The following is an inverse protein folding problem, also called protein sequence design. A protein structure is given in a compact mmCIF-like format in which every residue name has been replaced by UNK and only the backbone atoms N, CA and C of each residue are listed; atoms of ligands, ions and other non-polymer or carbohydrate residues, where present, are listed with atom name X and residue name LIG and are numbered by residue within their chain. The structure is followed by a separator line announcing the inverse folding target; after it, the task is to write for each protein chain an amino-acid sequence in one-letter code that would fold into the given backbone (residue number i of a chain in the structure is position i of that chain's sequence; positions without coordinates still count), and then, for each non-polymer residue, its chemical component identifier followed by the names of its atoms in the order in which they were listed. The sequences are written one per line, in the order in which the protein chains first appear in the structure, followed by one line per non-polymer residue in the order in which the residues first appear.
data_IF_756445511077
#
_entry.id   IF_756445511077
#
_cell.length_a   1.000
_cell.length_b   1.000
_cell.length_c   1.000
_cell.angle_alpha   90.00
_cell.angle_beta   90.00
_cell.angle_gamma   90.00
#
_symmetry.space_group_name_H-M   'P 1'
#
loop_
_entity.id
_entity.type
_entity.pdbx_description
1 polymer ?
#
# COMPACT_ATOMS: atom_id res chain seq x y z
N UNK A 1 -0.74 4.19 5.16
CA UNK A 1 -1.90 4.05 4.54
C UNK A 1 -1.55 4.00 2.50
N UNK A 2 -1.25 3.81 1.76
CA UNK A 2 -0.91 3.51 0.66
C UNK A 2 -2.26 3.53 -0.30
N UNK A 3 -2.57 4.55 -1.25
CA UNK A 3 -3.46 4.32 -1.85
C UNK A 3 -2.96 4.61 -3.48
N UNK A 4 -2.89 3.31 -4.14
CA UNK A 4 -2.81 3.02 -5.27
C UNK A 4 -3.72 3.63 -6.26
N UNK A 5 -3.91 4.53 -6.58
CA UNK A 5 -4.67 5.22 -8.04
C UNK A 5 -4.47 3.91 -9.13
N UNK A 6 -5.48 3.44 -9.19
CA UNK A 6 -5.43 2.64 -11.08
C UNK A 6 -6.56 3.15 -11.61
N UNK A 7 -6.26 2.68 -12.54
CA UNK A 7 -7.44 3.44 -13.96
C UNK A 7 -8.47 1.83 -14.19
N UNK A 8 -9.08 1.99 -15.29
CA UNK A 8 -10.80 1.12 -15.19
C UNK A 8 -10.02 -0.10 -15.02
N UNK A 9 -11.17 -1.18 -14.47
CA UNK A 9 -10.60 -2.20 -13.32
C UNK A 9 -10.55 -3.60 -14.81
N UNK A 10 -9.46 -4.09 -14.41
CA UNK A 10 -8.71 -5.60 -15.23
C UNK A 10 -9.32 -6.36 -14.42
N UNK A 11 -10.60 -7.26 -14.99
CA UNK A 11 -11.64 -8.17 -14.15
C UNK A 11 -10.41 -9.62 -13.66
N UNK A 12 -10.32 -10.22 -12.91
CA UNK A 12 -10.25 -11.98 -12.55
C UNK A 12 -8.88 -12.20 -12.21
N UNK A 13 -8.64 -13.06 -10.78
CA UNK A 13 -8.59 -14.19 -10.42
C UNK A 13 -8.65 -13.99 -9.12
N UNK A 14 -9.48 -14.81 -8.27
CA UNK A 14 -8.50 -15.44 -6.74
C UNK A 14 -8.58 -14.67 -6.02
N UNK A 15 -9.46 -14.12 -5.01
CA UNK A 15 -9.60 -13.77 -3.35
C UNK A 15 -10.32 -14.97 -2.59
N UNK A 16 -10.68 -15.98 -2.75
CA UNK A 16 -11.78 -15.79 -1.99
C UNK A 16 -11.58 -17.61 -1.22
N UNK A 17 -10.51 -17.64 -1.34
CA UNK A 17 -9.76 -19.33 0.03
C UNK A 17 -8.87 -18.52 1.03
N UNK A 18 -8.82 -17.10 1.28
CA UNK A 18 -7.89 -16.09 2.41
C UNK A 18 -8.53 -14.91 3.72
N UNK A 19 -9.94 -14.72 2.85
CA UNK A 19 -11.03 -13.65 3.66
C UNK A 19 -10.90 -14.41 5.28
N UNK A 20 -11.19 -15.52 5.28
CA UNK A 20 -11.69 -16.01 6.89
C UNK A 20 -10.35 -16.12 8.42
N UNK A 21 -9.61 -15.10 8.23
CA UNK A 21 -8.55 -15.30 8.87
C UNK A 21 -7.71 -13.94 9.18
N UNK A 22 -8.47 -12.62 8.93
CA UNK A 22 -8.16 -11.50 9.58
C UNK A 22 -9.75 -11.15 10.24
N UNK A 23 -10.08 -11.79 11.42
CA UNK A 23 -11.34 -11.33 12.28
C UNK A 23 -10.57 -10.62 13.65
N UNK A 24 -11.16 -9.53 13.96
CA UNK A 24 -11.19 -8.94 14.95
C UNK A 24 -10.06 -7.70 15.65
N UNK A 25 -9.49 -7.10 14.75
CA UNK A 25 -9.35 -6.06 15.61
C UNK A 25 -10.33 -5.05 15.39
N UNK A 26 -11.11 -5.00 16.41
CA UNK A 26 -11.89 -4.00 17.14
C UNK A 26 -11.39 -2.83 17.28
N UNK A 27 -11.09 -1.94 16.38
CA UNK A 27 -10.75 -0.21 16.62
C UNK A 27 -11.78 0.41 16.71
N UNK A 28 -12.44 0.75 17.84
CA UNK A 28 -13.21 1.71 18.42
C UNK A 28 -13.11 2.89 17.88
N UNK A 29 -14.15 3.11 17.03
CA UNK A 29 -14.20 4.80 16.56
C UNK A 29 -14.46 4.59 14.60
N UNK A 30 -14.39 3.90 14.19
CA UNK A 30 -14.16 3.41 12.98
C UNK A 30 -15.91 4.18 12.43
N UNK A 31 -15.60 4.88 11.79
CA UNK A 31 -16.73 5.49 11.07
C UNK A 31 -17.76 4.82 10.15
N UNK A 32 -19.10 4.93 10.46
CA UNK A 32 -20.10 3.80 9.50
C UNK A 32 -19.85 3.40 8.32
N UNK A 33 -19.17 4.39 7.35
CA UNK A 33 -18.95 4.44 5.78
C UNK A 33 -17.35 3.60 5.94
N UNK A 34 -16.50 3.54 6.52
CA UNK A 34 -15.58 2.27 6.68
C UNK A 34 -15.23 1.11 5.79
N UNK A 35 -16.06 0.13 5.70
CA UNK A 35 -16.65 -1.06 4.94
C UNK A 35 -16.69 -0.64 3.43
N UNK A 36 -17.28 0.60 3.05
CA UNK A 36 -17.98 0.87 2.01
C UNK A 36 -16.47 1.67 1.20
N UNK A 37 -15.75 1.98 1.91
CA UNK A 37 -14.54 2.88 1.43
C UNK A 37 -13.60 2.22 1.23
N UNK A 38 -13.08 1.11 2.20
CA UNK A 38 -12.27 -0.02 2.02
C UNK A 38 -12.38 -1.08 1.09
N UNK A 39 -13.90 -1.34 0.59
CA UNK A 39 -14.32 -2.15 -0.35
C UNK A 39 -14.04 -1.56 -2.02
N UNK A 40 -13.57 0.19 -1.85
CA UNK A 40 -13.02 0.41 -3.44
C UNK A 40 -11.50 0.11 -3.65
N UNK A 41 -11.14 -0.09 -2.40
CA UNK A 41 -9.56 0.03 -2.43
C UNK A 41 -8.96 -1.48 -2.67
N UNK A 42 -8.23 -1.69 -3.56
CA UNK A 42 -7.30 -3.20 -3.29
C UNK A 42 -6.27 -3.25 -2.31
N UNK A 43 -6.39 -4.44 -1.89
CA UNK A 43 -5.94 -4.57 -0.43
C UNK A 43 -4.83 -5.64 -0.83
N UNK A 44 -3.47 -4.98 -0.45
CA UNK A 44 -2.56 -6.35 -0.85
C UNK A 44 -2.32 -7.21 0.86
N UNK A 45 -2.34 -8.27 0.97
CA UNK A 45 -1.76 -9.25 2.01
C UNK A 45 -0.21 -8.81 2.28
N UNK A 46 0.02 -8.96 3.62
CA UNK A 46 1.51 -8.82 3.83
C UNK A 46 2.21 -9.87 4.01
N UNK A 47 2.26 -11.02 2.78
CA UNK A 47 2.46 -12.77 2.55
C UNK A 47 3.91 -12.46 2.69
N UNK A 48 4.55 -13.80 2.05
CA UNK A 48 5.84 -13.91 2.20
C UNK A 48 6.58 -13.05 1.23
N UNK A 49 6.19 -12.71 -0.27
CA UNK A 49 6.17 -11.75 -1.05
C UNK A 49 7.09 -10.02 -0.89
N UNK A 50 5.98 -9.72 -0.06
CA UNK A 50 6.16 -8.93 0.89
C UNK A 50 7.29 -8.80 1.78
N UNK A 51 6.98 -9.52 2.30
CA UNK A 51 8.26 -9.98 3.92
C UNK A 51 9.19 -9.60 3.32
N UNK A 52 9.60 -10.54 2.21
CA UNK A 52 10.97 -11.16 1.45
C UNK A 52 11.76 -9.60 1.16
N UNK A 53 10.50 -8.81 0.49
CA UNK A 53 10.85 -7.73 -0.30
C UNK A 53 11.18 -6.63 0.65
N UNK A 54 10.78 -6.88 1.95
CA UNK A 54 11.00 -5.80 2.73
C UNK A 54 12.24 -6.22 3.58
N UNK A 55 12.83 -7.44 3.56
CA UNK A 55 13.78 -8.01 4.20
C UNK A 55 15.35 -7.26 3.46
N UNK A 56 15.06 -7.09 2.09
CA UNK A 56 15.83 -6.77 0.99
C UNK A 56 16.30 -5.50 1.00
N UNK A 57 15.41 -4.86 2.13
CA UNK A 57 15.96 -3.28 1.88
C UNK A 57 17.00 -3.02 2.87
N UNK A 58 18.26 -1.87 1.80
CA UNK A 58 19.79 -1.75 2.12
C UNK A 58 19.83 -0.56 3.51
N UNK A 59 18.90 0.26 3.58
CA UNK A 59 18.85 1.07 4.21
C UNK A 59 18.67 0.71 5.98
N UNK A 60 19.24 0.22 7.00
CA UNK A 60 19.04 0.08 8.20
C UNK A 60 18.18 1.12 9.10
N UNK A 61 18.10 2.40 8.56
CA UNK A 61 17.33 3.41 9.20
C UNK A 61 15.62 3.30 8.64
N UNK A 62 15.44 2.54 7.64
CA UNK A 62 14.26 2.69 7.49
C UNK A 62 13.08 2.11 8.13
N UNK A 63 12.04 2.87 8.74
CA UNK A 63 11.13 2.08 9.70
C UNK A 63 10.11 1.33 9.36
N UNK A 64 9.81 -0.04 9.73
CA UNK A 64 9.39 -1.23 9.48
C UNK A 64 7.97 -0.43 8.89
N UNK A 65 7.24 -0.17 8.82
CA UNK A 65 6.15 0.95 8.54
C UNK A 65 6.38 1.23 6.77
N UNK A 66 7.71 1.90 7.15
CA UNK A 66 7.99 2.43 5.50
C UNK A 66 8.16 1.53 4.54
N UNK A 67 8.81 0.54 4.79
CA UNK A 67 9.42 -0.46 4.12
C UNK A 67 8.18 -1.52 3.87
N UNK A 68 7.48 -1.85 4.65
CA UNK A 68 6.30 -2.32 4.17
C UNK A 68 5.53 -1.94 2.92
N UNK A 69 4.75 -0.19 3.10
CA UNK A 69 4.32 0.52 2.50
C UNK A 69 5.09 0.87 0.87
N UNK A 70 6.54 0.50 1.23
CA UNK A 70 7.42 0.93 0.19
C UNK A 70 7.28 -1.38 -0.86
N UNK A 71 7.82 -2.20 -0.25
CA UNK A 71 7.21 -3.23 -0.26
C UNK A 71 5.63 -3.49 -1.36
N UNK A 72 4.89 -2.99 -0.98
CA UNK A 72 3.46 -3.20 -1.34
C UNK A 72 3.57 -2.45 -2.83
N UNK A 73 3.98 -1.02 -2.50
CA UNK A 73 3.69 0.01 -3.85
C UNK A 73 4.53 -0.51 -4.90
N UNK A 74 5.33 -1.03 -4.90
CA UNK A 74 6.27 -1.90 -5.76
C UNK A 74 5.72 -3.37 -6.29
N UNK A 75 5.15 -3.83 -5.95
CA UNK A 75 4.60 -4.85 -5.79
C UNK A 75 3.34 -4.67 -6.68
N UNK A 76 2.87 -3.67 -6.25
CA UNK A 76 1.30 -3.25 -6.91
C UNK A 76 1.87 -2.81 -8.56
N UNK A 77 2.70 -2.20 -8.70
CA UNK A 77 3.28 -1.24 -9.86
C UNK A 77 4.04 -2.75 -10.52
N UNK A 78 4.34 -3.99 -10.23
CA UNK A 78 4.63 -4.88 -10.79
C UNK A 78 3.31 -5.70 -11.69
N UNK A 79 2.07 -5.59 -10.81
CA UNK A 79 1.17 -6.11 -11.61
C UNK A 79 0.58 -5.36 -12.23
N UNK A 80 0.58 -3.82 -12.08
CA UNK A 80 -0.29 -2.84 -13.21
C UNK A 80 0.58 -1.53 -13.42
N UNK A 81 0.37 -0.70 -13.97
CA UNK A 81 0.72 0.67 -14.03
C UNK A 81 0.47 1.74 -12.44
N UNK A 82 1.12 1.72 -11.68
CA UNK A 82 1.35 2.57 -10.50
C UNK A 82 1.27 4.06 -11.01
N UNK A 83 0.26 4.62 -10.56
CA UNK A 83 -0.10 5.78 -10.78
C UNK A 83 1.43 6.87 -10.28
N UNK A 84 1.06 7.21 -8.79
CA UNK A 84 1.46 7.30 -7.77
C UNK A 84 1.73 6.95 -6.67
N UNK A 85 2.61 6.84 -5.74
CA UNK A 85 2.50 6.63 -4.02
C UNK A 85 1.83 7.52 -3.43
N UNK A 86 0.42 7.97 -2.65
CA UNK A 86 0.36 8.99 -1.64
C UNK A 86 0.64 9.18 -1.08
N UNK A 87 1.29 9.98 -0.08
CA UNK A 87 1.63 10.33 1.16
C UNK A 87 2.05 11.58 2.15
N UNK A 88 1.49 11.87 2.89
CA UNK A 88 1.95 13.21 3.53
C UNK A 88 3.44 13.51 4.36
N UNK A 89 3.67 11.95 4.65
CA UNK A 89 5.04 11.39 5.36
C UNK A 89 6.75 11.83 4.38
N UNK A 90 7.26 12.71 4.80
CA UNK A 90 8.15 13.25 4.11
C UNK A 90 9.31 12.11 3.94
N UNK A 91 9.84 11.25 4.91
CA UNK A 91 10.73 10.17 5.33
C UNK A 91 10.09 8.70 3.81
N UNK A 92 8.93 8.47 4.00
CA UNK A 92 7.87 7.70 3.40
C UNK A 92 8.47 8.05 1.65
N UNK A 93 8.13 9.84 1.78
CA UNK A 93 8.15 10.24 -0.02
C UNK A 93 10.15 10.02 0.19
N UNK A 94 10.68 10.63 0.04
CA UNK A 94 12.18 10.45 0.33
C UNK A 94 12.57 9.19 0.20
N UNK A 95 12.01 7.76 0.68
CA UNK A 95 12.71 6.51 0.53
C UNK A 95 11.88 6.05 -1.25
N UNK A 96 10.58 6.50 -1.19
CA UNK A 96 9.66 6.30 -2.30
C UNK A 96 10.48 6.41 -3.90
N UNK A 97 10.72 8.12 -3.47
CA UNK A 97 11.64 9.31 -4.64
C UNK A 97 12.55 7.93 -5.32
N UNK A 98 13.72 7.61 -4.05
CA UNK A 98 14.79 7.06 -3.70
C UNK A 98 14.69 5.19 -4.93
N UNK A 99 14.07 4.98 -4.89
CA UNK A 99 12.79 4.11 -5.66
C UNK A 99 12.70 4.51 -6.90
N UNK A 100 12.55 5.62 -7.13
CA UNK A 100 11.92 6.40 -8.82
C UNK A 100 10.51 6.13 -9.06
N UNK A 101 9.52 5.93 -8.23
CA UNK A 101 8.39 5.81 -8.08
C UNK A 101 7.99 7.35 -7.68
N UNK A 102 6.97 7.71 -8.72
CA UNK A 102 5.94 8.97 -8.60
C UNK A 102 5.40 8.54 -6.87
N UNK A 103 5.41 10.24 -6.33
CA UNK A 103 4.83 10.53 -5.39
C UNK A 103 4.07 11.68 -5.23
N UNK A 104 3.05 11.77 -4.56
CA UNK A 104 2.34 12.52 -4.46
C UNK A 104 1.94 12.95 -3.38
N UNK A 105 1.55 14.25 -2.35
CA UNK A 105 1.26 14.83 -1.24
C UNK A 105 0.24 15.57 -1.63
N UNK A 106 -0.80 15.17 -0.89
CA UNK A 106 -1.88 15.90 -1.00
C UNK A 106 -1.63 17.13 0.25
N UNK A 107 -2.55 18.32 -0.28
CA UNK A 107 -2.57 19.47 0.46
C UNK A 107 -0.94 20.38 0.88
N UNK A 108 0.00 19.77 0.22
CA UNK A 108 1.48 20.22 -0.67
C UNK A 108 1.47 20.72 -1.85
N UNK A 109 1.01 21.79 -1.87
CA UNK A 109 1.06 22.74 -3.31
C UNK A 109 2.38 22.18 -4.24
N UNK A 110 2.33 21.71 -5.58
CA UNK A 110 2.99 22.06 -5.98
C UNK A 110 4.03 22.81 -6.80
#
# INVERSE_FOLDING_TARGET
MTVAVHGPPVLGRGFDSCCAAVDLVTISGIPVQMPSVLARLDRFEIDAVIRSAVAAYPDPELHSLDAIHLATAQTAASVAPLTALVTYDNRLREAAEALSLAVVAPGQAR
#
